data_IF_047453513485
#
_entry.id   IF_047453513485
#
_cell.length_a   1.000
_cell.length_b   1.000
_cell.length_c   1.000
_cell.angle_alpha   90.00
_cell.angle_beta   90.00
_cell.angle_gamma   90.00
#
_symmetry.space_group_name_H-M   'P 1'
#
loop_
_entity.id
_entity.type
_entity.pdbx_description
1 polymer ?
#
# COMPACT_ATOMS: atom_id res chain seq x y z
N UNK A 1 -0.78 -8.28 -13.36
CA UNK A 1 -1.85 -7.56 -12.47
C UNK A 1 -2.82 -9.05 -12.22
N UNK A 2 -2.85 -9.23 -10.48
CA UNK A 2 -3.38 -9.76 -10.23
C UNK A 2 -5.13 -9.38 -9.59
N UNK A 3 -6.13 -10.44 -9.91
CA UNK A 3 -7.55 -9.71 -9.47
C UNK A 3 -8.26 -10.44 -8.37
N UNK A 4 -8.62 -10.20 -7.67
CA UNK A 4 -10.28 -10.94 -7.04
C UNK A 4 -11.45 -11.58 -8.05
N UNK A 5 -12.02 -12.45 -7.38
CA UNK A 5 -12.83 -13.11 -8.68
C UNK A 5 -13.89 -12.19 -9.08
N UNK A 6 -14.29 -11.45 -8.68
CA UNK A 6 -14.91 -10.16 -8.03
C UNK A 6 -14.68 -9.02 -9.05
N UNK A 7 -13.49 -8.85 -9.05
CA UNK A 7 -13.01 -7.95 -9.98
C UNK A 7 -12.72 -6.21 -9.10
N UNK A 8 -12.70 -6.82 -7.99
CA UNK A 8 -13.42 -5.86 -7.00
C UNK A 8 -11.95 -5.18 -6.33
N UNK A 9 -10.78 -6.19 -6.54
CA UNK A 9 -9.19 -6.01 -5.43
C UNK A 9 -8.35 -6.60 -6.45
N UNK A 10 -7.44 -5.73 -6.75
CA UNK A 10 -6.04 -6.07 -7.77
C UNK A 10 -4.55 -5.69 -6.85
N UNK A 11 -3.67 -6.35 -7.19
CA UNK A 11 -2.13 -6.12 -7.23
C UNK A 11 -1.59 -6.04 -8.39
N UNK A 12 -0.73 -5.11 -8.64
CA UNK A 12 0.28 -4.77 -9.48
C UNK A 12 1.07 -4.99 -9.21
N UNK A 13 2.93 -5.15 -9.56
CA UNK A 13 4.10 -4.92 -8.61
C UNK A 13 4.70 -6.06 -8.68
N UNK A 14 5.95 -5.59 -8.37
CA UNK A 14 7.01 -7.33 -8.02
C UNK A 14 6.83 -8.19 -6.85
N UNK A 15 7.07 -9.01 -7.13
CA UNK A 15 6.47 -10.83 -6.08
C UNK A 15 8.12 -11.22 -6.33
N UNK A 16 8.44 -11.20 -4.94
CA UNK A 16 9.57 -12.12 -4.74
C UNK A 16 8.77 -13.51 -3.67
N UNK A 17 9.66 -15.04 -4.20
CA UNK A 17 8.99 -15.86 -3.51
C UNK A 17 7.47 -15.74 -2.98
N UNK A 18 6.64 -15.80 -4.41
CA UNK A 18 5.31 -15.58 -4.05
C UNK A 18 4.55 -14.47 -2.96
N UNK A 19 5.33 -13.65 -2.39
CA UNK A 19 4.84 -12.40 -2.04
C UNK A 19 5.53 -10.82 -2.74
N UNK A 20 4.35 -10.31 -2.38
CA UNK A 20 4.60 -8.63 -2.50
C UNK A 20 5.47 -8.21 -2.15
N UNK A 21 6.90 -7.76 -3.02
CA UNK A 21 8.14 -6.88 -2.89
C UNK A 21 8.12 -5.91 -3.74
N UNK A 22 8.97 -4.77 -3.35
CA UNK A 22 9.36 -3.98 -4.18
C UNK A 22 8.02 -2.54 -4.37
N UNK A 23 8.18 -2.09 -5.84
CA UNK A 23 7.15 -1.40 -6.09
C UNK A 23 5.95 -2.23 -6.46
N UNK A 24 4.83 -1.62 -5.98
CA UNK A 24 3.30 -2.10 -6.35
C UNK A 24 2.23 -1.04 -6.15
N UNK A 25 1.14 -1.42 -6.79
CA UNK A 25 -0.36 -0.31 -6.38
C UNK A 25 -1.10 -1.67 -6.21
N UNK A 26 -1.73 -1.32 -4.92
CA UNK A 26 -2.81 -2.78 -4.96
C UNK A 26 -4.27 -1.77 -4.44
N UNK A 27 -5.31 -1.91 -5.09
CA UNK A 27 -6.62 -1.69 -4.75
C UNK A 27 -7.01 -2.64 -3.88
N UNK A 28 -7.91 -2.09 -3.11
CA UNK A 28 -8.58 -2.78 -2.20
C UNK A 28 -9.67 -3.12 -2.52
N UNK A 29 -10.80 -4.17 -1.84
CA UNK A 29 -12.25 -4.48 -2.13
C UNK A 29 -13.09 -3.68 -1.66
N UNK A 30 -12.33 -2.44 -0.62
CA UNK A 30 -12.99 -0.67 -0.23
C UNK A 30 -13.31 0.15 -1.66
N UNK A 31 -12.44 -0.24 -2.43
CA UNK A 31 -11.93 0.71 -3.31
C UNK A 31 -10.69 1.64 -2.81
N UNK A 32 -10.17 1.88 -1.72
CA UNK A 32 -8.96 2.03 -1.61
C UNK A 32 -7.44 1.44 -2.47
N UNK A 33 -6.99 2.20 -2.56
CA UNK A 33 -5.83 2.69 -3.58
C UNK A 33 -4.25 3.05 -2.51
N UNK A 34 -3.67 1.64 -2.45
CA UNK A 34 -2.37 1.96 -2.06
C UNK A 34 -1.18 1.66 -3.42
N UNK A 35 -0.36 2.73 -3.86
CA UNK A 35 0.78 2.78 -4.41
C UNK A 35 1.86 3.18 -3.48
N UNK A 36 3.02 2.43 -3.71
CA UNK A 36 4.24 2.31 -2.63
C UNK A 36 4.68 0.78 -2.56
N UNK A 37 6.35 0.96 -2.16
CA UNK A 37 7.04 -0.31 -1.55
C UNK A 37 6.49 -1.01 -0.82
N UNK A 38 6.52 -2.65 -1.00
CA UNK A 38 5.63 -3.44 -0.46
C UNK A 38 7.24 -4.75 0.25
N UNK A 39 7.04 -4.95 1.25
CA UNK A 39 8.35 -6.10 1.78
C UNK A 39 7.55 -6.94 2.55
N UNK A 40 7.55 -8.21 1.78
CA UNK A 40 6.79 -9.76 2.45
C UNK A 40 5.89 -9.19 2.61
N UNK A 41 4.41 -8.88 1.92
CA UNK A 41 3.03 -8.36 1.71
C UNK A 41 2.51 -7.65 2.45
N UNK A 42 3.25 -6.64 3.21
CA UNK A 42 2.75 -5.66 3.74
C UNK A 42 3.36 -4.35 3.13
N UNK A 43 2.79 -3.16 3.27
CA UNK A 43 3.22 -1.82 2.80
C UNK A 43 4.55 -1.50 3.50
N UNK A 44 5.43 -0.72 3.14
CA UNK A 44 6.72 -0.71 3.48
C UNK A 44 7.43 0.48 3.07
N UNK A 45 8.67 0.96 3.82
CA UNK A 45 8.88 2.20 2.95
C UNK A 45 8.11 3.41 2.46
N UNK A 46 8.17 4.20 1.31
CA UNK A 46 7.54 5.11 0.56
C UNK A 46 6.37 4.65 0.28
N UNK A 47 5.53 5.36 0.11
CA UNK A 47 3.94 5.43 -0.29
C UNK A 47 3.02 6.05 -0.75
N UNK A 48 1.86 6.03 -0.92
CA UNK A 48 1.02 7.04 -1.41
C UNK A 48 -1.44 6.23 -0.70
N UNK A 49 -1.33 6.17 -0.25
CA UNK A 49 -3.06 5.35 0.21
C UNK A 49 -3.70 6.49 -0.06
N UNK A 50 -4.57 6.42 -0.74
CA UNK A 50 -6.31 6.93 -0.88
C UNK A 50 -7.23 5.80 -0.48
N UNK A 51 -8.05 7.19 0.75
CA UNK A 51 -9.08 6.29 1.29
C UNK A 51 -10.45 7.00 0.28
N UNK A 52 -10.99 6.25 -0.22
CA UNK A 52 -11.85 6.38 -1.43
C UNK A 52 -13.66 6.63 -0.20
N UNK A 53 -13.11 6.35 1.18
CA UNK A 53 -14.48 6.71 1.58
C UNK A 53 -14.35 7.50 2.15
N UNK A 54 -13.22 8.18 2.75
CA UNK A 54 -12.68 9.46 3.33
C UNK A 54 -12.26 10.46 2.42
N UNK A 55 -12.78 9.88 1.69
CA UNK A 55 -11.38 11.59 0.48
C UNK A 55 -10.94 11.66 0.99
N UNK A 56 -9.53 10.85 1.64
CA UNK A 56 -8.25 10.88 2.21
C UNK A 56 -7.23 11.02 1.12
N UNK A 57 -6.41 11.25 1.27
CA UNK A 57 -4.65 11.15 0.80
C UNK A 57 -3.67 11.02 1.62
N UNK A 58 -2.91 10.04 1.96
CA UNK A 58 -1.68 10.46 2.59
C UNK A 58 -0.61 9.73 1.77
N UNK A 59 0.48 10.60 1.83
CA UNK A 59 1.75 10.16 1.22
C UNK A 59 2.70 10.73 2.21
N UNK A 60 3.62 9.78 2.42
CA UNK A 60 4.42 9.00 3.65
C UNK A 60 5.35 7.62 3.52
N UNK A 61 5.91 7.71 4.91
CA UNK A 61 6.70 6.57 5.16
C UNK A 61 5.70 5.46 5.71
N UNK A 62 5.88 4.14 5.38
CA UNK A 62 4.66 3.24 5.70
C UNK A 62 6.05 1.79 6.40
N UNK A 63 5.79 1.79 7.74
CA UNK A 63 6.59 0.42 8.40
C UNK A 63 5.95 -0.52 8.65
N UNK A 64 5.48 -1.88 8.46
CA UNK A 64 5.40 -3.06 8.64
C UNK A 64 3.49 -2.83 8.78
N UNK A 65 3.14 -2.34 7.17
CA UNK A 65 2.51 -1.76 7.53
C UNK A 65 1.51 -0.79 7.59
N UNK A 66 2.08 -0.29 8.75
CA UNK A 66 1.53 0.95 9.14
C UNK A 66 2.13 2.55 8.80
N UNK A 67 1.13 3.44 8.59
CA UNK A 67 1.70 4.52 8.64
C UNK A 67 2.64 5.25 9.25
N UNK A 68 4.38 5.55 9.25
CA UNK A 68 4.94 6.37 10.42
C UNK A 68 4.62 7.96 10.06
N UNK A 69 3.77 8.23 11.04
CA UNK A 69 4.12 9.70 11.09
C UNK A 69 5.00 10.12 11.79
N UNK A 70 5.44 11.70 10.95
CA UNK A 70 6.54 12.52 10.91
C UNK A 70 6.45 13.11 12.34
N UNK A 71 5.94 12.75 13.66
CA UNK A 71 5.32 13.35 14.90
C UNK A 71 6.58 12.52 15.87
N UNK A 72 7.68 11.91 15.53
CA UNK A 72 8.89 11.64 16.16
C UNK A 72 10.46 12.59 15.97
N UNK A 73 10.07 14.07 15.36
CA UNK A 73 11.93 14.59 15.38
C UNK A 73 11.09 15.21 16.71
N UNK A 74 11.66 15.01 17.94
CA UNK A 74 11.77 15.98 18.84
C UNK A 74 13.29 16.63 18.94
N UNK A 75 13.37 17.77 18.28
CA UNK A 75 13.97 18.54 18.61
C UNK A 75 13.92 20.24 18.71
#
# INVERSE_FOLDING_TARGET
>A
MDYDSAGKSYYEGDWVNNVRHGWGTRQYPSGNIYQGMWFNNVRHGEGTMKWVDRDQIYTGQWENGIQVSMGGHTL
#
